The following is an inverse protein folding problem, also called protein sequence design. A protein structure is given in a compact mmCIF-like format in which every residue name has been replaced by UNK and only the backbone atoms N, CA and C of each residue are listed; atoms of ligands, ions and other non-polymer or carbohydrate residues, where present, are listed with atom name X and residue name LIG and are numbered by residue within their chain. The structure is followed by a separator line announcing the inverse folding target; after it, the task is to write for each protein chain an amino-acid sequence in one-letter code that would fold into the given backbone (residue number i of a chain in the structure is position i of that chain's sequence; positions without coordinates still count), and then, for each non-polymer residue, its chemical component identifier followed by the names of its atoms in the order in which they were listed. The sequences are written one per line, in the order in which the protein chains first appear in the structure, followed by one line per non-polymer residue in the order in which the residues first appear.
data_IF_157900278451
#
_entry.id   IF_157900278451
#
_cell.length_a   1.000
_cell.length_b   1.000
_cell.length_c   1.000
_cell.angle_alpha   90.00
_cell.angle_beta   90.00
_cell.angle_gamma   90.00
#
_symmetry.space_group_name_H-M   'P 1'
#
loop_
_entity.id
_entity.type
_entity.pdbx_description
1 polymer ?
#
# COMPACT_ATOMS: atom_id res chain seq x y z
N UNK A 1 -74.38 18.73 77.43
CA UNK A 1 -74.19 19.33 75.85
C UNK A 1 -73.00 18.62 75.35
N UNK A 2 -72.67 17.35 74.88
CA UNK A 2 -71.15 16.77 74.41
C UNK A 2 -71.36 16.55 72.78
N UNK A 3 -70.59 17.95 72.36
CA UNK A 3 -70.30 17.52 71.06
C UNK A 3 -69.21 16.50 70.50
N UNK A 4 -70.13 15.56 69.73
CA UNK A 4 -69.01 14.38 69.33
C UNK A 4 -68.34 14.76 67.84
N UNK A 5 -67.28 15.07 68.35
CA UNK A 5 -66.24 14.95 66.77
C UNK A 5 -65.78 13.75 65.73
N UNK A 6 -66.50 13.61 64.53
CA UNK A 6 -66.31 12.59 64.23
C UNK A 6 -65.09 12.73 63.40
N UNK A 7 -63.99 12.35 63.16
CA UNK A 7 -62.69 12.14 62.70
C UNK A 7 -63.13 11.37 61.46
N UNK A 8 -63.06 11.68 60.01
CA UNK A 8 -62.79 11.36 58.96
C UNK A 8 -61.71 11.00 58.21
N UNK A 9 -61.34 9.77 58.35
CA UNK A 9 -59.66 9.38 58.04
C UNK A 9 -59.86 9.29 56.73
N UNK A 10 -59.58 10.01 55.52
CA UNK A 10 -59.59 9.88 54.06
C UNK A 10 -57.98 8.99 53.89
N UNK A 11 -58.36 7.80 53.21
CA UNK A 11 -56.83 6.61 53.15
C UNK A 11 -57.19 7.22 51.59
N UNK A 12 -55.84 8.02 51.48
CA UNK A 12 -55.37 8.32 50.01
C UNK A 12 -54.62 7.00 49.17
N UNK A 13 -55.25 6.19 49.01
CA UNK A 13 -54.50 5.23 48.13
C UNK A 13 -53.74 5.98 46.89
N UNK A 14 -52.37 5.59 47.04
CA UNK A 14 -51.53 5.41 45.91
C UNK A 14 -51.97 4.82 45.16
N UNK A 15 -52.29 4.50 44.06
CA UNK A 15 -52.36 3.50 42.86
C UNK A 15 -50.82 4.44 42.21
N UNK A 16 -49.37 3.27 42.41
CA UNK A 16 -48.74 3.70 41.57
C UNK A 16 -49.13 2.53 40.29
N UNK A 17 -49.44 3.89 39.53
CA UNK A 17 -49.31 3.27 38.07
C UNK A 17 -47.81 3.11 37.58
N UNK A 18 -47.16 1.90 37.25
CA UNK A 18 -46.55 1.42 36.62
C UNK A 18 -46.60 1.49 35.14
N UNK A 19 -46.16 2.76 34.65
CA UNK A 19 -46.47 2.51 33.33
C UNK A 19 -45.53 1.97 32.47
N UNK A 20 -46.13 0.95 31.52
CA UNK A 20 -44.48 -0.07 31.14
C UNK A 20 -44.11 0.86 30.11
N UNK A 21 -42.53 0.69 31.21
CA UNK A 21 -41.32 1.11 30.44
C UNK A 21 -41.03 0.41 29.24
N UNK A 22 -41.31 1.34 28.12
CA UNK A 22 -41.02 1.20 26.44
C UNK A 22 -39.69 0.79 26.36
N UNK A 23 -39.44 -0.45 26.29
CA UNK A 23 -37.95 -0.98 26.41
C UNK A 23 -37.21 -0.36 25.39
N UNK A 24 -36.19 0.29 25.48
CA UNK A 24 -35.27 0.68 24.50
C UNK A 24 -35.15 -0.56 23.32
N UNK A 25 -34.84 -0.02 22.30
CA UNK A 25 -34.06 -1.76 21.47
C UNK A 25 -32.90 -1.35 21.53
N UNK A 26 -32.69 -3.30 21.71
CA UNK A 26 -30.77 -3.49 22.08
C UNK A 26 -30.15 -2.22 20.94
N UNK A 27 -28.60 -1.89 21.38
CA UNK A 27 -28.15 -1.60 20.71
C UNK A 27 -27.05 -2.47 19.25
N UNK A 28 -27.51 -1.76 18.30
CA UNK A 28 -27.19 -2.22 16.98
C UNK A 28 -25.54 -1.80 16.91
N UNK A 29 -24.98 -3.07 15.95
CA UNK A 29 -23.63 -2.68 15.45
C UNK A 29 -23.45 -1.85 14.47
N UNK A 30 -22.55 -0.87 13.89
CA UNK A 30 -22.55 -0.39 12.73
C UNK A 30 -22.25 -1.00 11.80
N UNK A 31 -22.02 -0.55 10.29
CA UNK A 31 -21.87 -1.19 9.34
C UNK A 31 -21.29 0.11 8.53
N UNK A 32 -20.12 -0.61 7.59
CA UNK A 32 -19.21 -0.54 6.85
C UNK A 32 -19.63 -0.37 5.23
N UNK A 33 -18.85 0.38 4.57
CA UNK A 33 -19.43 0.06 2.94
C UNK A 33 -17.33 -0.39 2.29
N UNK A 34 -17.87 -1.63 1.45
CA UNK A 34 -16.60 -1.84 0.49
C UNK A 34 -16.37 -0.61 0.34
N UNK A 35 -14.92 -0.80 -0.38
CA UNK A 35 -14.38 0.90 -1.21
C UNK A 35 -13.37 0.05 -2.16
N UNK A 36 -13.18 0.82 -3.58
CA UNK A 36 -12.05 0.54 -4.00
C UNK A 36 -11.16 1.76 -4.01
N UNK A 37 -10.07 1.25 -4.46
CA UNK A 37 -9.03 2.26 -4.40
C UNK A 37 -7.99 1.64 -6.03
N UNK A 38 -7.76 3.24 -6.83
CA UNK A 38 -6.86 2.74 -7.92
C UNK A 38 -5.95 3.80 -8.00
N UNK A 39 -4.28 2.92 -7.86
CA UNK A 39 -3.20 4.21 -8.04
C UNK A 39 -1.97 3.78 -8.82
N UNK A 40 -1.75 4.28 -9.98
CA UNK A 40 0.05 3.61 -10.08
C UNK A 40 1.20 3.34 -8.80
N UNK A 41 1.53 1.91 -9.27
CA UNK A 41 2.78 1.85 -8.64
C UNK A 41 3.78 2.80 -8.13
N UNK A 42 4.12 3.14 -7.29
CA UNK A 42 5.23 3.99 -6.27
C UNK A 42 4.68 5.06 -5.90
N UNK A 43 3.40 5.32 -5.98
CA UNK A 43 2.30 6.66 -6.05
C UNK A 43 1.53 6.14 -5.14
N UNK A 44 1.52 6.84 -3.51
CA UNK A 44 0.43 6.74 -2.43
C UNK A 44 -1.00 7.28 -3.30
N UNK A 45 -2.25 6.39 -2.75
CA UNK A 45 -3.52 6.67 -2.89
C UNK A 45 -3.87 6.90 -1.36
N UNK A 46 -5.08 7.92 -1.45
CA UNK A 46 -5.69 8.83 0.06
C UNK A 46 -7.12 7.98 -0.54
N UNK A 47 -7.54 7.44 1.32
CA UNK A 47 -9.06 7.05 0.71
C UNK A 47 -9.62 7.57 2.21
N UNK A 48 -11.27 7.59 2.17
CA UNK A 48 -12.03 7.79 3.53
C UNK A 48 -13.29 6.62 3.73
N UNK A 49 -12.52 5.88 4.92
CA UNK A 49 -13.16 5.03 5.21
C UNK A 49 -14.61 5.41 5.62
N UNK A 50 -15.84 4.68 5.43
CA UNK A 50 -17.51 5.29 5.79
C UNK A 50 -18.23 4.21 6.07
N UNK A 51 -19.39 4.24 6.95
CA UNK A 51 -19.90 3.10 7.90
C UNK A 51 -21.54 4.61 7.77
N UNK A 52 -22.04 3.56 8.78
CA UNK A 52 -23.22 4.26 9.69
C UNK A 52 -23.95 3.55 10.42
N UNK A 53 -24.24 4.11 11.42
CA UNK A 53 -24.70 3.96 12.77
C UNK A 53 -26.15 3.48 12.84
N UNK A 54 -27.26 2.26 13.25
CA UNK A 54 -28.26 2.40 13.14
C UNK A 54 -29.12 3.78 14.03
N UNK A 55 -28.47 3.88 15.41
CA UNK A 55 -28.79 5.17 16.31
C UNK A 55 -28.28 6.13 16.10
N UNK A 56 -27.24 6.79 15.52
CA UNK A 56 -26.74 7.78 14.60
C UNK A 56 -25.75 7.99 15.65
N UNK A 57 -24.72 6.64 16.77
CA UNK A 57 -23.38 7.31 17.18
C UNK A 57 -22.77 7.45 16.03
N UNK A 58 -22.04 8.37 16.80
CA UNK A 58 -20.47 8.81 15.93
C UNK A 58 -19.37 7.66 15.83
N UNK A 59 -18.89 7.27 14.57
CA UNK A 59 -18.16 6.19 14.19
C UNK A 59 -16.02 6.71 14.20
N UNK A 60 -15.98 5.70 15.14
CA UNK A 60 -14.38 5.72 14.78
C UNK A 60 -13.84 4.16 13.93
N UNK A 61 -13.20 4.76 12.92
CA UNK A 61 -12.61 3.58 11.69
C UNK A 61 -11.26 3.42 12.50
N UNK A 62 -10.64 2.14 12.15
CA UNK A 62 -9.44 1.48 12.37
C UNK A 62 -9.24 -0.14 11.08
N UNK A 63 -8.18 0.18 10.71
CA UNK A 63 -7.59 -0.82 9.58
C UNK A 63 -7.56 -2.15 10.51
N UNK A 64 -8.27 -3.36 10.16
CA UNK A 64 -8.37 -4.98 10.93
C UNK A 64 -7.15 -5.72 10.71
N UNK A 65 -7.26 -5.35 8.63
CA UNK A 65 -6.05 -6.30 8.39
C UNK A 65 -5.42 -5.47 7.36
N UNK A 66 -4.14 -5.53 7.43
CA UNK A 66 -3.12 -4.77 6.54
C UNK A 66 -2.86 -5.50 4.92
N UNK A 67 -2.68 -4.95 4.07
CA UNK A 67 -2.44 -5.17 2.45
C UNK A 67 -1.25 -6.08 2.67
N UNK A 68 -0.98 -7.39 1.51
CA UNK A 68 0.33 -8.01 1.85
C UNK A 68 1.12 -7.21 0.57
N UNK A 69 0.79 -6.37 -0.20
CA UNK A 69 1.59 -5.73 -1.56
C UNK A 69 1.82 -4.38 -1.02
N UNK A 70 1.36 -3.64 0.10
CA UNK A 70 1.75 -2.39 0.57
C UNK A 70 1.25 -1.61 1.78
N UNK A 71 1.44 -1.11 2.58
CA UNK A 71 1.49 -0.59 3.90
C UNK A 71 0.20 0.64 3.87
N UNK A 72 -0.95 0.65 5.28
CA UNK A 72 -1.94 1.39 4.90
C UNK A 72 -1.68 1.96 6.46
N UNK A 73 -1.86 3.44 6.43
CA UNK A 73 -1.89 4.37 7.74
C UNK A 73 -2.84 5.12 7.59
N UNK A 74 -3.86 5.42 9.01
CA UNK A 74 -4.90 6.09 8.90
C UNK A 74 -4.95 6.73 9.91
N UNK A 75 -5.85 7.94 10.08
CA UNK A 75 -6.11 9.04 11.22
C UNK A 75 -7.76 8.97 10.82
N UNK A 76 -8.67 8.58 11.44
CA UNK A 76 -9.56 9.27 12.13
C UNK A 76 -10.59 7.98 10.90
N UNK A 77 -11.41 8.75 10.11
CA UNK A 77 -11.69 8.06 8.49
C UNK A 77 -11.07 8.36 7.37
N UNK A 78 -9.78 9.08 7.09
CA UNK A 78 -8.63 9.34 6.59
C UNK A 78 -7.79 8.17 6.56
N UNK A 79 -7.16 7.52 5.40
CA UNK A 79 -5.94 6.89 5.46
C UNK A 79 -5.21 6.89 3.79
N UNK A 80 -4.08 6.43 3.65
CA UNK A 80 -3.17 6.26 2.56
C UNK A 80 -2.89 4.94 2.83
N UNK A 81 -3.19 4.28 1.48
CA UNK A 81 -2.30 3.14 0.92
C UNK A 81 -1.41 3.66 0.49
N UNK A 82 -0.27 2.78 0.48
CA UNK A 82 1.02 2.96 -0.29
C UNK A 82 1.51 1.62 -0.83
N UNK A 83 1.31 1.32 -2.24
CA UNK A 83 2.04 0.26 -2.45
C UNK A 83 3.32 0.08 -1.72
N UNK A 84 4.11 -1.67 -2.67
CA UNK A 84 5.37 -1.78 -2.08
C UNK A 84 6.27 -1.28 -3.37
N UNK A 85 7.50 -1.03 -3.12
CA UNK A 85 7.93 -0.30 -5.00
C UNK A 85 7.86 -1.40 -5.43
N UNK A 86 7.72 -0.75 -6.87
CA UNK A 86 7.73 -1.67 -8.45
C UNK A 86 6.33 -2.83 -8.43
N UNK A 87 5.68 -2.55 -7.36
CA UNK A 87 4.67 -3.76 -7.01
C UNK A 87 3.01 -3.42 -8.14
N UNK A 88 2.81 -3.57 -8.90
CA UNK A 88 2.09 -3.93 -10.03
C UNK A 88 0.66 -4.87 -9.64
N UNK A 89 -0.79 -4.78 -9.70
CA UNK A 89 -1.56 -5.63 -9.51
C UNK A 89 -2.47 -5.32 -9.04
N UNK A 90 -3.14 -6.57 -7.98
CA UNK A 90 -4.15 -6.08 -6.75
C UNK A 90 -3.54 -6.58 -5.45
N UNK A 91 -4.20 -5.45 -4.60
CA UNK A 91 -4.19 -5.83 -3.16
C UNK A 91 -5.67 -6.09 -2.51
N UNK A 92 -5.26 -6.26 -1.15
CA UNK A 92 -6.49 -6.09 -0.25
C UNK A 92 -6.12 -6.04 0.81
N UNK A 93 -7.17 -5.02 1.37
CA UNK A 93 -7.10 -4.67 3.28
C UNK A 93 -8.63 -4.61 3.89
N UNK A 94 -8.82 -4.63 4.72
CA UNK A 94 -9.90 -4.12 5.60
C UNK A 94 -10.04 -3.51 6.94
N UNK A 95 -11.13 -3.03 7.00
CA UNK A 95 -11.25 -1.84 7.92
C UNK A 95 -12.85 -1.90 8.83
N UNK A 96 -13.35 -1.79 10.51
CA UNK A 96 -14.21 -1.87 10.82
C UNK A 96 -14.28 -0.36 11.32
N UNK A 97 -15.67 -0.23 11.62
CA UNK A 97 -15.83 0.79 12.08
C UNK A 97 -16.71 0.44 14.13
N UNK A 98 -16.52 1.48 14.71
CA UNK A 98 -16.87 1.48 16.20
C UNK A 98 -17.46 2.32 16.66
N UNK A 99 -18.44 1.93 17.38
CA UNK A 99 -19.44 3.29 18.31
C UNK A 99 -19.18 3.52 19.38
N UNK A 100 -18.49 2.47 19.99
CA UNK A 100 -17.89 3.08 20.97
C UNK A 100 -18.38 1.74 22.21
N UNK A 101 -19.25 0.87 21.52
CA UNK A 101 -20.08 -0.07 22.16
C UNK A 101 -19.55 -1.40 21.78
N UNK A 102 -19.76 -1.40 20.18
CA UNK A 102 -20.28 -2.12 19.41
C UNK A 102 -18.86 -2.20 18.16
N UNK A 103 -19.27 -2.86 17.45
CA UNK A 103 -17.84 -3.10 16.26
C UNK A 103 -18.58 -3.54 14.99
N UNK A 104 -18.32 -3.02 13.70
CA UNK A 104 -19.02 -4.00 12.50
C UNK A 104 -18.25 -4.96 12.43
N UNK A 105 -18.88 -5.59 10.95
CA UNK A 105 -18.02 -6.64 10.64
C UNK A 105 -17.23 -5.58 9.65
N UNK A 106 -15.89 -6.62 9.09
CA UNK A 106 -14.80 -6.31 8.55
C UNK A 106 -16.05 -5.64 7.02
N UNK A 107 -15.31 -4.17 6.27
CA UNK A 107 -15.23 -4.20 5.31
C UNK A 107 -14.23 -4.27 4.34
N UNK A 108 -14.62 -4.28 3.11
CA UNK A 108 -12.99 -5.04 1.76
C UNK A 108 -12.87 -3.77 1.48
N UNK A 109 -11.47 -3.30 1.55
CA UNK A 109 -11.06 -2.42 0.34
C UNK A 109 -10.15 -3.36 -0.71
N UNK A 110 -10.56 -3.10 -1.88
CA UNK A 110 -9.58 -3.51 -2.80
C UNK A 110 -8.93 -2.79 -3.68
N UNK A 111 -7.82 -2.76 -3.90
CA UNK A 111 -6.46 -1.84 -4.00
C UNK A 111 -6.36 -2.14 -5.77
N UNK A 112 -6.44 -1.48 -7.05
CA UNK A 112 -5.59 -2.11 -8.39
C UNK A 112 -4.45 -1.02 -8.46
N UNK A 113 -3.11 -1.57 -8.61
CA UNK A 113 -1.72 -0.53 -8.69
C UNK A 113 -1.71 -1.38 -10.38
N UNK A 114 -2.17 0.03 -11.10
CA UNK A 114 -1.60 0.06 -12.54
C UNK A 114 -0.08 0.18 -12.43
N UNK A 115 0.62 -0.85 -13.49
CA UNK A 115 1.75 -0.54 -13.80
C UNK A 115 2.58 0.88 -14.70
N UNK A 116 3.22 1.36 -14.15
CA UNK A 116 3.89 2.51 -14.32
C UNK A 116 5.41 1.96 -15.31
N UNK A 117 6.17 2.28 -16.41
CA UNK A 117 7.29 1.78 -17.09
C UNK A 117 8.52 2.71 -15.99
N UNK A 118 9.07 2.01 -16.16
CA UNK A 118 10.33 2.29 -14.81
C UNK A 118 11.89 2.03 -15.75
N UNK A 119 12.92 3.01 -15.75
CA UNK A 119 13.44 2.67 -16.56
C UNK A 119 14.49 1.52 -16.10
N UNK A 120 15.17 1.26 -16.38
CA UNK A 120 16.33 -0.55 -16.04
C UNK A 120 17.50 -0.07 -15.09
N UNK A 121 17.48 -0.54 -14.01
CA UNK A 121 18.24 -0.11 -12.97
C UNK A 121 20.35 -1.06 -13.48
N UNK A 122 21.10 -0.34 -14.18
CA UNK A 122 21.95 -1.17 -14.32
C UNK A 122 23.30 -1.36 -13.20
N UNK A 123 23.68 -2.78 -13.03
CA UNK A 123 24.77 -3.23 -11.78
C UNK A 123 26.13 -2.87 -12.12
N UNK A 124 26.87 -2.84 -11.44
CA UNK A 124 28.33 -2.56 -11.44
C UNK A 124 28.59 -4.02 -11.58
N UNK A 125 29.63 -3.93 -12.41
CA UNK A 125 30.27 -5.59 -12.77
C UNK A 125 31.59 -5.52 -13.19
N UNK A 126 32.26 -6.51 -12.67
CA UNK A 126 34.13 -6.51 -12.56
C UNK A 126 34.39 -7.37 -12.91
N UNK A 127 36.07 -7.29 -13.57
CA UNK A 127 36.47 -8.59 -14.27
C UNK A 127 38.13 -8.21 -14.13
N UNK A 128 39.03 -9.47 -14.28
CA UNK A 128 40.31 -9.46 -14.22
C UNK A 128 40.93 -10.11 -15.64
N UNK A 129 41.61 -9.54 -16.22
CA UNK A 129 42.13 -10.32 -17.02
C UNK A 129 44.09 -9.77 -17.30
N UNK A 130 44.80 -10.68 -17.39
CA UNK A 130 46.51 -10.21 -17.51
C UNK A 130 46.49 -9.00 -18.50
N UNK A 131 47.61 -8.90 -19.05
CA UNK A 131 48.08 -7.67 -20.32
C UNK A 131 47.86 -8.58 -21.40
N UNK A 132 47.82 -7.46 -22.33
CA UNK A 132 47.19 -8.28 -23.88
C UNK A 132 46.47 -9.06 -24.26
N UNK A 133 45.63 -9.64 -23.31
CA UNK A 133 44.71 -10.71 -23.18
C UNK A 133 43.61 -10.09 -22.76
N UNK A 134 42.40 -10.15 -23.91
CA UNK A 134 40.65 -9.54 -23.98
C UNK A 134 40.18 -10.46 -22.43
N UNK A 135 39.31 -10.18 -22.06
CA UNK A 135 37.74 -10.38 -21.07
C UNK A 135 36.35 -10.46 -21.82
N UNK A 136 35.82 -11.59 -21.87
CA UNK A 136 34.56 -10.99 -21.87
C UNK A 136 33.86 -10.80 -20.20
N UNK A 137 33.05 -9.91 -20.61
CA UNK A 137 32.52 -9.26 -19.08
C UNK A 137 30.98 -9.03 -19.68
N UNK A 138 30.25 -9.90 -18.73
CA UNK A 138 28.33 -9.94 -18.76
C UNK A 138 28.01 -8.68 -17.96
N UNK A 139 27.56 -7.45 -18.92
CA UNK A 139 26.62 -7.00 -18.40
C UNK A 139 24.96 -7.19 -17.56
N UNK A 140 24.89 -7.04 -16.53
CA UNK A 140 23.56 -7.01 -15.75
C UNK A 140 23.10 -5.64 -15.50
N UNK A 141 21.69 -5.67 -15.63
CA UNK A 141 20.54 -4.57 -14.91
C UNK A 141 19.73 -5.40 -14.48
N UNK A 142 18.74 -4.46 -13.60
CA UNK A 142 17.71 -5.00 -12.86
C UNK A 142 16.11 -4.51 -13.52
N UNK A 143 15.47 -5.17 -14.01
CA UNK A 143 14.48 -4.76 -14.63
C UNK A 143 13.35 -5.16 -14.45
N UNK A 144 12.23 -4.36 -13.96
CA UNK A 144 10.83 -4.26 -13.12
C UNK A 144 9.49 -4.77 -14.05
N UNK A 145 9.42 -4.43 -15.06
CA UNK A 145 8.07 -4.50 -15.70
C UNK A 145 8.29 -5.88 -16.77
N UNK A 146 8.96 -6.48 -17.01
CA UNK A 146 9.05 -7.88 -17.86
C UNK A 146 9.07 -7.69 -19.07
N UNK A 147 10.00 -5.95 -19.10
CA UNK A 147 10.55 -5.84 -20.84
C UNK A 147 11.93 -6.09 -21.08
N UNK A 148 12.23 -6.03 -22.43
CA UNK A 148 13.26 -6.74 -22.98
C UNK A 148 14.21 -5.34 -22.83
N UNK A 149 15.25 -5.53 -22.15
CA UNK A 149 16.52 -5.10 -22.39
C UNK A 149 17.50 -4.85 -23.00
N UNK A 150 18.24 -4.13 -23.10
CA UNK A 150 19.57 -3.45 -24.55
C UNK A 150 20.94 -3.04 -23.55
N UNK A 151 21.98 -3.79 -24.49
CA UNK A 151 22.47 -2.39 -23.67
C UNK A 151 23.46 -1.61 -24.26
N UNK A 152 24.13 -0.40 -24.09
CA UNK A 152 24.95 -0.08 -25.16
C UNK A 152 26.44 0.51 -24.00
N UNK A 153 27.66 0.66 -25.05
CA UNK A 153 28.72 1.51 -23.89
C UNK A 153 28.39 2.96 -23.84
N UNK A 154 28.55 3.81 -23.13
CA UNK A 154 28.17 4.84 -22.89
C UNK A 154 29.38 5.73 -23.02
N UNK A 155 30.46 5.08 -22.32
CA UNK A 155 31.78 5.81 -21.98
C UNK A 155 32.91 4.60 -22.54
N UNK A 156 34.08 5.57 -23.77
CA UNK A 156 34.99 3.77 -23.87
C UNK A 156 36.10 4.01 -22.29
N UNK A 157 36.71 2.85 -22.56
CA UNK A 157 38.14 3.03 -21.49
C UNK A 157 39.00 3.72 -22.32
N UNK A 158 40.15 4.39 -21.22
CA UNK A 158 41.51 4.96 -21.55
C UNK A 158 42.39 4.11 -22.19
N UNK A 159 42.51 2.55 -21.62
CA UNK A 159 43.55 2.10 -21.65
C UNK A 159 43.41 0.45 -22.34
N UNK A 160 42.35 0.83 -23.58
CA UNK A 160 41.82 -0.22 -23.49
C UNK A 160 40.82 -0.13 -25.07
N UNK A 161 40.12 -0.88 -26.03
CA UNK A 161 38.95 -0.92 -26.47
C UNK A 161 37.77 -1.45 -25.90
N UNK A 162 36.81 -1.53 -25.74
CA UNK A 162 35.42 -2.30 -25.27
C UNK A 162 34.83 -2.48 -26.93
N UNK A 163 33.85 -3.67 -26.98
CA UNK A 163 33.03 -4.43 -27.94
C UNK A 163 31.71 -4.83 -27.45
N UNK A 164 30.38 -4.84 -27.78
CA UNK A 164 29.68 -5.05 -27.05
C UNK A 164 29.17 -6.23 -28.16
N UNK A 165 28.23 -7.04 -27.62
CA UNK A 165 27.71 -8.01 -28.37
C UNK A 165 26.23 -8.96 -27.62
N UNK A 166 24.92 -8.04 -27.56
CA UNK A 166 23.93 -8.46 -26.41
C UNK A 166 24.36 -8.21 -25.31
N UNK A 167 24.25 -8.65 -24.07
CA UNK A 167 24.76 -8.64 -22.55
C UNK A 167 26.50 -8.75 -22.77
N UNK A 168 26.96 -8.85 -23.35
CA UNK A 168 28.78 -9.40 -23.83
C UNK A 168 29.54 -8.13 -23.93
N UNK A 169 30.25 -8.01 -22.99
CA UNK A 169 31.29 -6.56 -23.37
C UNK A 169 32.50 -7.53 -22.92
N UNK A 170 33.12 -7.34 -24.36
CA UNK A 170 34.48 -7.61 -24.64
C UNK A 170 35.46 -7.01 -24.63
N UNK A 171 36.21 -6.43 -23.59
CA UNK A 171 37.52 -5.65 -23.10
C UNK A 171 38.81 -5.97 -23.76
N UNK A 172 39.33 -5.52 -24.41
CA UNK A 172 40.78 -5.45 -25.23
C UNK A 172 41.81 -4.64 -24.55
N UNK A 173 42.75 -4.19 -23.22
CA UNK A 173 43.55 -3.70 -23.04
C UNK A 173 44.31 -3.46 -24.22
N UNK A 174 45.17 -2.47 -24.39
CA UNK A 174 46.01 -1.94 -24.85
C UNK A 174 47.42 -2.45 -25.16
N UNK A 175 48.59 -2.62 -25.80
CA UNK A 175 49.69 -3.46 -25.93
C UNK A 175 50.36 -2.95 -24.57
N UNK A 176 50.55 -4.45 -24.05
CA UNK A 176 51.73 -3.81 -22.27
C UNK A 176 50.80 -2.88 -21.63
N UNK A 177 49.41 -2.85 -21.59
CA UNK A 177 48.98 -2.22 -20.18
C UNK A 177 48.70 -2.93 -18.99
N UNK A 178 49.30 -2.64 -18.11
CA UNK A 178 48.65 -3.38 -17.03
C UNK A 178 48.19 -1.89 -15.89
N UNK A 179 47.32 -2.08 -15.06
CA UNK A 179 46.45 -1.46 -14.43
C UNK A 179 45.52 -1.64 -14.62
N UNK A 180 44.43 -0.27 -13.70
CA UNK A 180 43.18 -0.20 -13.14
C UNK A 180 42.55 0.61 -14.99
N UNK A 181 41.49 -0.14 -15.95
CA UNK A 181 40.88 0.70 -16.31
C UNK A 181 39.03 0.88 -16.13
N UNK A 182 38.60 1.52 -16.68
CA UNK A 182 37.46 1.40 -16.66
C UNK A 182 36.59 1.98 -17.88
N UNK A 183 34.92 0.91 -18.20
CA UNK A 183 34.56 1.99 -19.23
C UNK A 183 32.69 2.21 -18.78
N UNK A 184 32.04 2.58 -19.07
CA UNK A 184 30.06 2.81 -18.43
C UNK A 184 29.51 2.11 -19.72
N UNK A 185 28.37 1.66 -19.03
CA UNK A 185 27.50 1.18 -19.46
C UNK A 185 26.01 2.41 -19.23
N UNK A 186 25.42 1.85 -20.18
CA UNK A 186 23.51 1.94 -20.02
C UNK A 186 22.65 0.31 -20.23
N UNK A 187 21.82 0.36 -19.51
CA UNK A 187 20.48 -0.49 -20.32
C UNK A 187 19.54 0.50 -20.62
N UNK A 188 18.93 0.16 -21.54
CA UNK A 188 17.71 0.56 -21.97
C UNK A 188 16.71 -0.34 -22.46
N UNK A 189 15.70 -0.28 -22.31
CA UNK A 189 14.45 -0.89 -22.16
C UNK A 189 13.87 -1.09 -23.66
N UNK A 190 13.51 -1.68 -24.27
CA UNK A 190 13.35 -1.63 -25.97
C UNK A 190 11.94 -1.53 -26.24
N UNK A 191 10.88 -1.72 -25.13
CA UNK A 191 9.53 -2.10 -25.33
C UNK A 191 8.90 -0.55 -25.64
N UNK A 192 8.33 0.11 -26.06
CA UNK A 192 7.68 1.50 -26.11
C UNK A 192 6.53 1.54 -24.88
N UNK A 193 7.12 2.92 -24.57
CA UNK A 193 5.46 3.02 -23.39
C UNK A 193 4.84 2.72 -23.67
N UNK A 194 4.04 2.08 -23.27
CA UNK A 194 2.93 1.77 -23.71
C UNK A 194 2.06 2.58 -22.78
N UNK A 195 1.21 3.76 -23.55
CA UNK A 195 0.17 4.82 -22.90
C UNK A 195 -0.44 4.76 -22.30
#
# INVERSE_FOLDING_TARGET
MKQFWLLLSILFIWTCSSSPTKSEPAPQAPTVNNLTITTNEDTPATFTMTGTDPEGAALTFSVSTQPQNGAVTASGAAGTYTPNENFNGTDTFAYIASDGGLSSTAGLVSVTVTAVDDDPNTMNVSAVTDEDNAVEITLEAEEFDGDTISFNIKDNPTSGSVTLNGDKATYTPNANYYGADSFTFEAVDTTAKKI
#
